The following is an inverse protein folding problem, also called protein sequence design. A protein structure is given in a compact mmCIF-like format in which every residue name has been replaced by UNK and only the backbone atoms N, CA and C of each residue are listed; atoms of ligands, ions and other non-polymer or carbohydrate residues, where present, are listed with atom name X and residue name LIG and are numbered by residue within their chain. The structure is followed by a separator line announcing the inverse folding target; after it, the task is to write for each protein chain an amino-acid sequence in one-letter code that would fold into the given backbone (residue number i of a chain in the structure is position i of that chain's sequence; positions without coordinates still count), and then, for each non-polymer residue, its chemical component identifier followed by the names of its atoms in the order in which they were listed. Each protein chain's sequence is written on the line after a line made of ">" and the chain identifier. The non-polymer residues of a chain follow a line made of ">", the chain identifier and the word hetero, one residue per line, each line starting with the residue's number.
data_IF_444021435817
#
_entry.id   IF_444021435817
#
_cell.length_a   1.000
_cell.length_b   1.000
_cell.length_c   1.000
_cell.angle_alpha   90.00
_cell.angle_beta   90.00
_cell.angle_gamma   90.00
#
_symmetry.space_group_name_H-M   'P 1'
#
loop_
_entity.id
_entity.type
_entity.pdbx_description
1 polymer ?
#
# COMPACT_ATOMS: atom_id res chain seq x y z
N UNK A 1 3.45 -9.23 37.33
CA UNK A 1 1.95 -9.56 37.25
C UNK A 1 1.68 -8.43 36.24
N UNK A 2 2.14 -7.46 36.73
CA UNK A 2 1.82 -6.42 35.43
C UNK A 2 2.71 -6.44 34.27
N UNK A 3 3.99 -6.47 34.34
CA UNK A 3 4.91 -6.87 33.25
C UNK A 3 4.36 -7.75 32.04
N UNK A 4 3.98 -8.98 32.80
CA UNK A 4 3.18 -9.98 31.90
C UNK A 4 2.00 -9.81 31.10
N UNK A 5 1.23 -8.71 31.95
CA UNK A 5 0.00 -8.25 31.06
C UNK A 5 0.54 -7.59 29.98
N UNK A 6 1.21 -6.57 30.57
CA UNK A 6 2.30 -5.76 29.34
C UNK A 6 2.47 -6.52 28.30
N UNK A 7 3.09 -7.46 28.34
CA UNK A 7 4.24 -8.20 27.10
C UNK A 7 2.96 -8.68 26.51
N UNK A 8 1.89 -9.34 27.49
CA UNK A 8 0.46 -10.33 26.51
C UNK A 8 -0.35 -9.68 25.68
N UNK A 9 -0.34 -8.34 25.88
CA UNK A 9 -0.69 -7.22 25.12
C UNK A 9 0.07 -6.31 24.08
N UNK A 10 1.01 -6.08 24.10
CA UNK A 10 1.64 -5.63 23.03
C UNK A 10 2.40 -6.53 21.93
N UNK A 11 2.92 -7.65 22.31
CA UNK A 11 3.29 -8.52 21.82
C UNK A 11 2.04 -8.90 19.91
N UNK A 12 1.09 -9.46 20.49
CA UNK A 12 0.04 -9.46 19.45
C UNK A 12 -0.09 -7.98 18.26
N UNK A 13 -0.31 -6.84 19.63
CA UNK A 13 -0.38 -5.69 18.72
C UNK A 13 0.49 -5.54 17.65
N UNK A 14 1.88 -5.34 18.20
CA UNK A 14 3.31 -5.75 17.42
C UNK A 14 3.12 -6.39 15.98
N UNK A 15 2.88 -8.06 16.43
CA UNK A 15 2.22 -9.07 15.36
C UNK A 15 1.55 -8.15 14.30
N UNK A 16 0.34 -8.07 14.68
CA UNK A 16 -0.89 -7.43 13.67
C UNK A 16 -0.15 -6.17 13.25
N UNK A 17 0.42 -5.31 13.93
CA UNK A 17 1.20 -4.28 12.85
C UNK A 17 2.04 -4.92 12.06
N UNK A 18 3.09 -5.57 12.35
CA UNK A 18 4.35 -6.29 11.50
C UNK A 18 3.44 -7.29 10.02
N UNK A 19 2.15 -7.99 10.78
CA UNK A 19 1.52 -8.31 9.72
C UNK A 19 0.73 -7.69 8.20
N UNK A 20 0.25 -6.34 8.80
CA UNK A 20 -0.63 -5.30 7.89
C UNK A 20 1.09 -4.70 7.38
N UNK A 21 2.50 -4.27 8.05
CA UNK A 21 2.92 -3.90 7.27
C UNK A 21 3.71 -4.39 5.57
N UNK A 22 3.92 -5.80 6.18
CA UNK A 22 4.07 -6.80 5.58
C UNK A 22 3.36 -7.82 4.63
N UNK A 23 1.96 -7.19 4.56
CA UNK A 23 0.58 -7.35 3.81
C UNK A 23 1.21 -7.26 2.40
N UNK A 24 1.92 -7.98 1.53
CA UNK A 24 2.09 -7.88 0.58
C UNK A 24 0.97 -7.29 -0.96
N UNK A 25 0.26 -6.65 -1.10
CA UNK A 25 -1.04 -6.72 -2.07
C UNK A 25 -0.22 -7.00 -3.31
N UNK A 26 0.03 -8.83 -3.68
CA UNK A 26 0.13 -9.24 -4.53
C UNK A 26 -1.23 -9.37 -5.67
N UNK A 27 -1.22 -8.22 -6.83
CA UNK A 27 -2.27 -8.57 -7.64
C UNK A 27 -1.34 -9.76 -8.51
N UNK A 28 -2.42 -10.52 -8.17
CA UNK A 28 -2.17 -12.51 -8.53
C UNK A 28 -2.06 -11.43 -10.44
N UNK A 29 -1.78 -11.40 -11.23
CA UNK A 29 -1.83 -10.66 -12.58
C UNK A 29 -2.37 -11.84 -13.69
N UNK A 30 -2.06 -13.22 -13.05
CA UNK A 30 -2.29 -14.26 -14.40
C UNK A 30 -2.82 -14.37 -15.08
N UNK A 31 -4.65 -14.12 -14.70
CA UNK A 31 -5.62 -14.68 -15.82
C UNK A 31 -6.68 -14.02 -16.00
N UNK A 32 -6.75 -12.46 -15.83
CA UNK A 32 -8.25 -11.67 -15.64
C UNK A 32 -7.37 -9.70 -16.48
N UNK A 33 -8.06 -9.70 -17.35
CA UNK A 33 -7.59 -8.38 -17.89
C UNK A 33 -7.99 -6.95 -17.08
N UNK A 34 -6.93 -6.77 -15.94
CA UNK A 34 -6.87 -6.11 -15.05
C UNK A 34 -5.85 -5.12 -15.52
N UNK A 35 -6.80 -3.44 -15.18
CA UNK A 35 -5.91 -2.14 -15.55
C UNK A 35 -4.11 -2.79 -15.02
N UNK A 36 -3.51 -2.27 -15.67
CA UNK A 36 -1.87 -2.46 -15.25
C UNK A 36 -2.17 -2.02 -14.12
N UNK A 37 -0.77 -2.12 -12.94
CA UNK A 37 0.17 -1.57 -11.76
C UNK A 37 -0.46 -1.85 -10.80
N UNK A 38 0.15 -1.02 -9.53
CA UNK A 38 0.06 -1.90 -7.79
C UNK A 38 -0.32 -0.79 -7.62
N UNK A 39 -1.34 -0.85 -6.31
CA UNK A 39 -2.11 0.47 -5.49
C UNK A 39 -0.92 0.59 -4.25
N UNK A 40 0.22 -0.20 -4.26
CA UNK A 40 1.72 0.48 -3.29
C UNK A 40 0.99 0.15 -1.64
N UNK A 41 1.79 0.94 -1.34
CA UNK A 41 1.25 1.08 0.22
C UNK A 41 0.23 1.68 0.32
N UNK A 42 -1.09 1.20 1.30
CA UNK A 42 -2.72 1.86 1.16
C UNK A 42 -2.41 3.22 1.69
N UNK A 43 -1.63 3.42 2.72
CA UNK A 43 -1.31 4.93 3.34
C UNK A 43 -0.19 5.22 3.28
N UNK A 44 1.24 5.01 3.80
CA UNK A 44 2.18 5.54 3.06
C UNK A 44 2.46 5.74 2.31
N UNK A 45 2.19 6.78 0.75
CA UNK A 45 3.17 6.98 -0.11
C UNK A 45 1.93 7.36 -1.43
N UNK A 46 0.98 6.49 -1.89
CA UNK A 46 0.41 7.42 -2.96
C UNK A 46 -0.66 8.42 -2.32
N UNK A 47 -1.16 8.13 -1.94
CA UNK A 47 -2.46 9.16 -1.11
C UNK A 47 -1.52 10.51 -0.55
N UNK A 48 -0.03 10.53 -0.09
CA UNK A 48 0.63 11.55 0.64
C UNK A 48 1.23 11.91 -0.20
N UNK A 49 1.95 11.65 -1.69
CA UNK A 49 2.38 12.14 -2.59
C UNK A 49 1.05 12.68 -3.44
N UNK A 50 0.11 12.19 -3.43
CA UNK A 50 -0.80 13.04 -4.07
C UNK A 50 -1.73 14.31 -3.44
N UNK A 51 -1.85 14.11 -2.03
CA UNK A 51 -2.36 15.12 -1.30
C UNK A 51 -1.83 16.52 -1.15
N UNK A 52 -0.17 15.71 -0.26
CA UNK A 52 0.20 17.03 -0.55
C UNK A 52 1.58 17.07 -1.64
N UNK A 53 1.63 16.54 -2.70
CA UNK A 53 2.53 17.30 -3.52
C UNK A 53 1.99 17.55 -4.73
N UNK A 54 2.19 17.25 -5.94
CA UNK A 54 1.48 17.67 -6.91
C UNK A 54 1.04 17.04 -8.00
N UNK A 55 -0.31 17.21 -7.89
CA UNK A 55 -1.43 15.72 -8.44
C UNK A 55 -0.64 15.04 -9.89
N UNK A 56 -0.41 16.15 -10.30
CA UNK A 56 -0.26 16.05 -12.28
C UNK A 56 1.18 14.94 -12.49
N UNK A 57 1.90 15.28 -10.87
CA UNK A 57 3.21 14.88 -11.43
C UNK A 57 3.32 13.21 -10.95
N UNK A 58 2.20 12.71 -9.74
CA UNK A 58 1.69 11.55 -9.56
C UNK A 58 1.08 11.26 -10.66
N UNK A 59 -0.01 11.42 -11.53
CA UNK A 59 -0.28 10.87 -12.86
C UNK A 59 0.46 10.66 -13.79
N UNK A 60 0.96 11.83 -13.98
CA UNK A 60 2.28 11.32 -15.13
C UNK A 60 3.60 10.47 -14.82
N UNK A 61 3.66 9.79 -13.68
CA UNK A 61 4.87 9.20 -13.46
C UNK A 61 4.24 7.97 -13.52
N UNK A 62 2.75 7.36 -13.15
CA UNK A 62 1.76 6.43 -13.36
C UNK A 62 1.53 6.03 -14.41
N UNK A 63 1.11 6.72 -15.43
CA UNK A 63 1.35 6.92 -16.87
C UNK A 63 2.55 6.49 -17.35
N UNK A 64 3.86 6.77 -17.50
CA UNK A 64 5.16 6.02 -17.79
C UNK A 64 5.08 5.50 -17.31
N UNK A 65 4.38 4.77 -15.90
CA UNK A 65 5.21 3.49 -15.30
C UNK A 65 4.49 2.55 -15.81
N UNK A 66 3.26 2.57 -16.25
CA UNK A 66 2.14 1.72 -16.08
C UNK A 66 1.47 1.59 -17.90
N UNK A 67 0.56 2.33 -17.89
CA UNK A 67 -0.01 3.13 -19.60
C UNK A 67 -0.31 4.16 -19.00
N UNK A 68 -0.32 4.96 -20.33
CA UNK A 68 -1.08 6.25 -20.47
C UNK A 68 -2.45 6.61 -20.16
N UNK A 69 -3.49 5.14 -20.74
CA UNK A 69 -4.67 4.88 -20.71
C UNK A 69 -5.45 4.85 -19.28
N UNK A 70 -5.06 3.35 -18.59
CA UNK A 70 -5.46 2.81 -17.80
C UNK A 70 -4.61 2.45 -16.29
N UNK A 71 -4.84 3.05 -15.32
CA UNK A 71 -3.76 2.11 -14.41
C UNK A 71 -4.63 1.88 -12.78
N UNK A 72 -3.76 1.49 -12.30
CA UNK A 72 -4.44 1.36 -10.29
C UNK A 72 -3.69 2.20 -9.92
N UNK A 73 -4.66 2.97 -8.57
CA UNK A 73 -4.08 3.86 -7.84
C UNK A 73 -4.70 3.03 -6.54
N UNK A 74 -4.70 3.38 -5.80
CA UNK A 74 -5.22 3.60 -3.90
C UNK A 74 -6.30 4.96 -3.87
#
# INVERSE_FOLDING_TARGET
>A
MYTLYLILCLVPLVLALFVFIFKSTKSSDDSINLPPGSMGWPIVGETIEFLFGKPENFVFKRMNKYSPHIFKTN
#
